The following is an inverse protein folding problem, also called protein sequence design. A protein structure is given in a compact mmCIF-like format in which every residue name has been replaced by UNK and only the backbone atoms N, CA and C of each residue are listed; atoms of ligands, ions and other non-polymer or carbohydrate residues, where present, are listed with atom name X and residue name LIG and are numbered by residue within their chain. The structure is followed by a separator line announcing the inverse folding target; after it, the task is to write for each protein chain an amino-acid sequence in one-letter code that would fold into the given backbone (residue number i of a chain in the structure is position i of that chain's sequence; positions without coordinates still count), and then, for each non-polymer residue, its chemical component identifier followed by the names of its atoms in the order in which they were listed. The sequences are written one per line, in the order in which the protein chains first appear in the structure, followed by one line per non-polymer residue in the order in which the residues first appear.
data_IF_754467756505
#
_entry.id   IF_754467756505
#
_cell.length_a   1.000
_cell.length_b   1.000
_cell.length_c   1.000
_cell.angle_alpha   90.00
_cell.angle_beta   90.00
_cell.angle_gamma   90.00
#
_symmetry.space_group_name_H-M   'P 1'
#
loop_
_entity.id
_entity.type
_entity.pdbx_description
1 polymer ?
#
# COMPACT_ATOMS: atom_id res chain seq x y z
N UNK A 1 -17.74 6.64 -13.39
CA UNK A 1 -16.83 6.22 -12.37
C UNK A 1 -17.29 4.59 -12.93
N UNK A 2 -15.93 4.00 -13.79
CA UNK A 2 -16.09 2.27 -14.18
C UNK A 2 -16.45 1.86 -12.67
N UNK A 3 -17.60 1.31 -12.96
CA UNK A 3 -17.30 -0.31 -11.76
C UNK A 3 -15.90 -1.24 -11.44
N UNK A 4 -15.30 -1.36 -11.08
CA UNK A 4 -14.59 -2.32 -10.78
C UNK A 4 -14.81 -3.51 -10.49
N UNK A 5 -14.78 -4.73 -12.03
CA UNK A 5 -14.87 -5.85 -11.72
C UNK A 5 -14.00 -6.86 -10.68
N UNK A 6 -13.69 -6.75 -9.84
CA UNK A 6 -12.44 -7.62 -9.19
C UNK A 6 -12.57 -8.66 -8.49
N UNK A 7 -13.85 -9.39 -8.76
CA UNK A 7 -14.50 -10.71 -8.88
C UNK A 7 -14.80 -11.26 -9.65
N UNK A 8 -15.32 -11.06 -11.01
CA UNK A 8 -15.56 -11.44 -12.22
C UNK A 8 -14.54 -12.53 -13.55
N UNK A 9 -13.97 -13.58 -12.23
CA UNK A 9 -13.22 -13.72 -13.29
C UNK A 9 -12.19 -14.92 -12.84
N UNK A 10 -11.72 -16.09 -13.18
CA UNK A 10 -10.71 -16.78 -13.08
C UNK A 10 -9.26 -16.04 -13.38
N UNK A 11 -8.92 -15.10 -14.01
CA UNK A 11 -8.03 -14.37 -14.24
C UNK A 11 -6.75 -13.89 -13.74
N UNK A 12 -5.89 -13.21 -14.24
CA UNK A 12 -4.49 -12.48 -13.67
C UNK A 12 -5.41 -11.80 -13.13
N UNK A 13 -4.47 -11.25 -11.92
CA UNK A 13 -5.45 -9.71 -10.98
C UNK A 13 -3.98 -9.65 -10.03
N UNK A 14 -3.85 -8.00 -9.61
CA UNK A 14 -3.23 -7.46 -9.28
C UNK A 14 -3.49 -7.14 -7.34
N UNK A 15 -3.74 -7.99 -6.39
CA UNK A 15 -3.84 -8.34 -5.13
C UNK A 15 -3.21 -6.68 -4.53
N UNK A 16 -3.54 -5.83 -3.79
CA UNK A 16 -3.16 -4.95 -2.90
C UNK A 16 -2.84 -5.73 -1.23
N UNK A 17 -1.75 -5.57 -0.82
CA UNK A 17 -2.04 -6.68 0.23
C UNK A 17 -1.10 -6.10 1.31
N UNK A 18 -2.57 -5.69 2.33
CA UNK A 18 -1.16 -4.62 3.83
C UNK A 18 -0.94 -5.78 4.39
N UNK A 19 0.56 -5.00 4.91
CA UNK A 19 1.19 -5.94 5.54
C UNK A 19 1.25 -5.23 7.29
N UNK A 20 1.75 -6.12 7.88
CA UNK A 20 1.50 -5.14 10.01
C UNK A 20 2.71 -4.23 9.89
N UNK A 21 1.86 -3.02 11.04
CA UNK A 21 2.72 -1.84 11.33
C UNK A 21 3.45 -1.92 12.25
N UNK A 22 3.81 -3.05 12.75
CA UNK A 22 4.63 -3.49 14.08
C UNK A 22 4.44 -4.78 14.89
N UNK A 23 3.10 -5.26 14.68
CA UNK A 23 3.00 -6.28 15.37
C UNK A 23 2.55 -7.46 14.28
N UNK A 24 2.93 -8.67 14.35
CA UNK A 24 3.07 -9.86 13.06
C UNK A 24 1.84 -10.39 13.18
N UNK A 25 0.84 -10.30 14.54
CA UNK A 25 -0.55 -10.68 14.77
C UNK A 25 -1.41 -9.77 14.10
N UNK A 26 -1.43 -8.43 13.94
CA UNK A 26 -2.14 -7.83 12.58
C UNK A 26 -2.53 -8.49 11.35
N UNK A 27 -1.58 -9.36 11.02
CA UNK A 27 -1.45 -9.66 9.86
C UNK A 27 -3.04 -10.52 9.45
N UNK A 28 -3.86 -10.59 8.49
CA UNK A 28 -5.07 -10.90 8.16
C UNK A 28 -4.83 -12.49 7.23
N UNK A 29 -5.70 -13.67 8.11
CA UNK A 29 -5.56 -15.00 7.42
C UNK A 29 -5.92 -14.51 5.99
N UNK A 30 -6.35 -13.74 5.50
CA UNK A 30 -6.48 -13.51 4.06
C UNK A 30 -5.71 -13.17 3.57
N UNK A 31 -4.76 -11.94 3.79
CA UNK A 31 -3.46 -11.72 3.01
C UNK A 31 -2.49 -12.89 3.35
N UNK A 32 -2.26 -13.57 4.41
CA UNK A 32 -1.90 -14.33 4.31
C UNK A 32 -1.67 -16.01 3.13
N UNK A 33 -3.13 -16.17 3.11
CA UNK A 33 -3.71 -17.10 2.01
C UNK A 33 -3.25 -16.32 0.76
N UNK A 34 -3.66 -15.52 0.26
CA UNK A 34 -3.45 -14.65 -1.46
C UNK A 34 -1.78 -14.64 -1.41
N UNK A 35 -1.36 -14.05 -0.41
CA UNK A 35 0.15 -14.39 -0.86
C UNK A 35 1.08 -15.70 -0.85
N UNK A 36 0.42 -16.53 -0.34
CA UNK A 36 0.66 -18.11 -0.37
C UNK A 36 0.04 -18.70 -1.49
N UNK A 37 -1.18 -17.81 -2.43
CA UNK A 37 -2.08 -18.61 -3.52
C UNK A 37 -1.24 -17.51 -5.16
N UNK A 38 -0.62 -16.34 -4.69
CA UNK A 38 0.00 -15.92 -5.93
C UNK A 38 0.71 -16.41 -6.55
N UNK A 39 1.04 -16.16 -7.63
CA UNK A 39 2.56 -16.94 -8.15
C UNK A 39 3.82 -15.70 -8.03
N UNK A 40 3.16 -14.33 -7.79
CA UNK A 40 4.58 -13.79 -7.32
C UNK A 40 4.35 -12.95 -6.48
N UNK A 41 4.99 -12.14 -5.64
CA UNK A 41 5.09 -10.86 -5.00
C UNK A 41 5.96 -9.81 -5.45
N UNK A 42 5.68 -8.65 -5.86
CA UNK A 42 6.38 -7.44 -5.88
C UNK A 42 5.81 -6.89 -4.47
N UNK A 43 7.31 -6.41 -4.18
CA UNK A 43 7.41 -6.10 -2.54
C UNK A 43 8.67 -5.07 -3.09
N UNK A 44 8.41 -3.82 -1.95
CA UNK A 44 9.03 -2.42 -2.04
C UNK A 44 10.27 -2.78 -1.77
N UNK A 45 10.83 -2.84 -0.10
CA UNK A 45 12.22 -3.50 0.28
C UNK A 45 12.20 -5.36 0.20
N UNK A 46 12.84 -6.17 -0.78
CA UNK A 46 12.79 -7.35 -0.39
C UNK A 46 13.61 -7.96 0.52
N UNK A 47 14.26 -7.34 1.34
CA UNK A 47 14.78 -7.94 2.33
C UNK A 47 14.35 -7.83 3.72
N UNK A 48 13.25 -6.87 3.64
CA UNK A 48 12.48 -6.32 4.84
C UNK A 48 11.29 -7.55 4.43
N UNK A 49 10.72 -7.63 3.28
CA UNK A 49 9.54 -8.37 3.04
C UNK A 49 9.84 -10.06 3.29
N UNK A 50 11.20 -10.55 3.34
CA UNK A 50 11.39 -11.93 3.42
C UNK A 50 11.32 -12.55 4.99
N UNK A 51 11.74 -11.83 5.58
CA UNK A 51 11.40 -11.60 6.88
C UNK A 51 9.91 -12.06 7.44
N UNK A 52 9.32 -11.45 7.37
CA UNK A 52 7.80 -11.34 6.80
C UNK A 52 7.19 -12.92 6.52
N UNK A 53 7.39 -12.71 5.26
CA UNK A 53 6.99 -14.26 4.54
C UNK A 53 7.77 -15.33 5.36
N UNK A 54 9.21 -15.79 5.84
CA UNK A 54 9.68 -16.23 6.22
C UNK A 54 8.68 -16.75 7.94
N UNK A 55 8.39 -16.10 8.49
CA UNK A 55 7.29 -16.09 9.51
C UNK A 55 6.32 -16.78 9.27
N UNK A 56 5.14 -16.39 8.14
CA UNK A 56 4.05 -17.10 8.36
C UNK A 56 4.95 -18.45 6.83
N UNK A 57 5.59 -19.11 6.94
CA UNK A 57 6.28 -19.95 5.92
C UNK A 57 5.51 -20.03 4.43
N UNK A 58 5.57 -18.72 4.20
CA UNK A 58 5.42 -18.36 2.80
C UNK A 58 6.75 -18.81 1.78
N UNK A 59 6.65 -19.03 0.77
CA UNK A 59 7.45 -19.36 -0.29
C UNK A 59 7.59 -18.78 -1.85
N UNK A 60 6.51 -18.18 -1.76
CA UNK A 60 5.98 -17.47 -2.98
C UNK A 60 7.35 -16.59 -3.42
N UNK A 61 7.43 -16.83 -5.18
CA UNK A 61 8.86 -15.72 -5.32
C UNK A 61 8.44 -14.06 -5.07
N UNK A 62 9.49 -13.98 -5.13
CA UNK A 62 9.53 -12.61 -4.86
C UNK A 62 10.42 -11.75 -5.79
N UNK A 63 9.78 -10.44 -6.28
CA UNK A 63 10.26 -9.51 -7.36
C UNK A 63 10.75 -8.12 -6.35
N UNK A 64 11.90 -7.50 -6.42
CA UNK A 64 11.68 -5.76 -5.79
C UNK A 64 10.63 -4.80 -6.79
N UNK A 65 9.49 -4.27 -6.09
CA UNK A 65 9.26 -3.01 -6.76
C UNK A 65 8.40 -1.54 -5.91
N UNK A 66 9.95 -0.75 -6.49
CA UNK A 66 10.14 0.27 -5.46
C UNK A 66 9.37 1.96 -6.43
N UNK A 67 9.65 2.58 -5.47
CA UNK A 67 9.00 4.24 -6.00
C UNK A 67 9.97 4.75 -7.08
N UNK A 68 11.30 4.03 -7.06
CA UNK A 68 12.34 4.37 -8.67
C UNK A 68 11.97 3.29 -9.56
N UNK A 69 10.94 2.28 -9.23
CA UNK A 69 11.03 1.21 -10.44
C UNK A 69 10.75 2.20 -11.97
N UNK A 70 11.40 1.32 -13.15
CA UNK A 70 11.58 1.86 -13.84
C UNK A 70 10.09 1.12 -14.70
N UNK A 71 9.49 2.03 -15.72
CA UNK A 71 8.71 1.81 -16.51
C UNK A 71 8.39 0.30 -16.91
N UNK A 72 9.69 -0.13 -17.54
CA UNK A 72 9.64 -1.24 -18.19
C UNK A 72 9.65 -2.66 -16.94
N UNK A 73 9.59 -2.16 -15.28
CA UNK A 73 9.05 -3.19 -14.38
C UNK A 73 7.96 -3.16 -14.28
N UNK A 74 6.95 -2.22 -14.80
CA UNK A 74 5.81 -1.62 -14.39
C UNK A 74 5.14 -2.23 -15.59
N UNK A 75 5.68 -2.24 -16.72
CA UNK A 75 5.16 -3.22 -18.19
C UNK A 75 5.13 -4.45 -17.56
N UNK A 76 6.18 -5.28 -17.38
CA UNK A 76 6.55 -6.38 -16.95
C UNK A 76 5.73 -7.41 -16.52
N UNK A 77 5.18 -6.22 -15.29
CA UNK A 77 4.12 -6.76 -14.33
C UNK A 77 2.58 -6.83 -14.64
N UNK A 78 2.44 -5.68 -15.51
CA UNK A 78 1.02 -5.80 -16.16
C UNK A 78 0.91 -6.51 -17.30
N UNK A 79 2.17 -6.26 -17.48
CA UNK A 79 2.04 -8.10 -19.05
C UNK A 79 1.81 -9.17 -18.39
N UNK A 80 2.02 -9.59 -17.40
CA UNK A 80 2.05 -10.62 -16.75
C UNK A 80 1.27 -11.10 -16.00
N UNK A 81 0.12 -10.28 -15.42
CA UNK A 81 -1.35 -10.31 -14.92
C UNK A 81 -2.14 -10.42 -16.15
N UNK A 82 -1.78 -9.94 -17.39
CA UNK A 82 -2.64 -9.69 -18.46
C UNK A 82 -3.08 -11.68 -18.94
N UNK A 83 -1.35 -12.00 -18.73
CA UNK A 83 -1.33 -13.77 -19.06
C UNK A 83 -1.94 -14.58 -18.03
N UNK A 84 -2.63 -14.12 -17.54
CA UNK A 84 -3.47 -14.87 -16.16
C UNK A 84 -2.24 -14.96 -14.71
N UNK A 85 -1.71 -14.15 -14.41
CA UNK A 85 -0.52 -14.03 -13.36
C UNK A 85 -1.46 -13.61 -12.06
N UNK A 86 -1.32 -14.19 -11.38
CA UNK A 86 -2.33 -13.65 -10.24
C UNK A 86 -0.46 -12.90 -9.30
N UNK A 87 -0.81 -11.46 -9.22
CA UNK A 87 0.74 -10.68 -7.94
C UNK A 87 0.03 -10.25 -6.95
N UNK A 88 1.04 -10.18 -6.39
CA UNK A 88 0.43 -9.38 -5.15
C UNK A 88 1.41 -8.33 -5.17
N UNK A 89 1.13 -6.95 -4.67
CA UNK A 89 1.98 -6.07 -4.01
C UNK A 89 1.86 -5.87 -2.40
N UNK A 90 3.03 -5.84 -2.00
CA UNK A 90 3.22 -5.48 -0.68
C UNK A 90 3.93 -4.61 -0.58
N UNK A 91 3.92 -3.21 0.69
CA UNK A 91 4.61 -2.43 1.02
C UNK A 91 5.21 -2.45 2.69
N UNK A 92 6.58 -2.13 2.94
CA UNK A 92 7.21 -2.61 4.14
C UNK A 92 6.67 -2.25 5.16
N UNK A 93 5.55 -1.57 5.17
CA UNK A 93 4.74 -1.69 6.61
C UNK A 93 3.00 -0.35 6.17
N UNK A 94 2.08 -1.56 6.14
CA UNK A 94 0.57 -0.85 6.40
C UNK A 94 0.10 -1.18 4.85
N UNK A 95 -0.90 0.06 4.87
CA UNK A 95 -1.11 0.00 3.32
C UNK A 95 -0.25 0.16 2.07
N UNK A 96 -0.46 -0.53 1.04
CA UNK A 96 0.39 -0.56 -0.41
C UNK A 96 -0.36 0.61 -1.07
N UNK A 97 -0.03 1.24 -2.21
CA UNK A 97 -0.27 2.60 -2.59
C UNK A 97 -1.09 3.91 -1.73
N UNK A 98 -0.63 3.96 -1.13
CA UNK A 98 -0.90 5.29 -0.22
C UNK A 98 0.68 6.26 -0.15
N UNK A 99 1.16 5.56 0.72
CA UNK A 99 2.52 6.40 1.10
C UNK A 99 3.78 5.96 -0.45
N UNK A 100 3.48 4.48 -0.03
CA UNK A 100 4.25 3.66 -0.89
C UNK A 100 4.44 3.53 -2.40
N UNK A 101 5.27 2.98 -2.89
CA UNK A 101 4.55 2.62 -4.44
C UNK A 101 3.96 1.84 -4.54
N UNK A 102 2.93 2.00 -5.84
CA UNK A 102 2.00 0.89 -6.36
C UNK A 102 1.29 1.92 -6.97
N UNK A 103 1.33 2.85 -6.66
CA UNK A 103 -0.28 3.59 -7.13
C UNK A 103 -0.08 3.62 -8.91
N UNK A 104 1.49 3.89 -9.15
CA UNK A 104 1.55 3.64 -10.71
C UNK A 104 1.19 2.72 -11.59
N UNK A 105 1.70 1.90 -10.72
CA UNK A 105 1.22 0.53 -11.15
C UNK A 105 -0.57 -0.49 -11.07
N UNK A 106 -1.22 0.58 -9.86
CA UNK A 106 -2.62 0.50 -9.96
C UNK A 106 -3.01 0.87 -11.22
N UNK A 107 -2.52 2.70 -11.90
CA UNK A 107 -3.20 3.12 -12.60
C UNK A 107 -2.98 2.10 -14.24
N UNK A 108 -1.83 1.49 -14.29
CA UNK A 108 -1.67 1.16 -15.46
C UNK A 108 -2.84 -0.80 -15.62
N UNK A 109 -2.62 -0.97 -14.54
CA UNK A 109 -3.55 -2.00 -14.26
C UNK A 109 -5.38 -1.56 -14.76
N UNK A 110 -5.51 -0.12 -13.96
CA UNK A 110 -6.72 -0.13 -14.72
C UNK A 110 -6.92 0.30 -15.86
N UNK A 111 -5.80 1.12 -16.57
CA UNK A 111 -5.84 1.37 -17.90
C UNK A 111 -6.25 0.36 -18.64
N UNK A 112 -5.08 -0.85 -18.47
CA UNK A 112 -5.29 -2.17 -19.50
C UNK A 112 -6.83 -2.86 -18.90
N UNK A 113 -7.43 -2.39 -17.74
CA UNK A 113 -8.96 -3.31 -17.59
C UNK A 113 -8.22 -4.50 -16.78
N UNK A 114 -7.48 -4.64 -15.78
CA UNK A 114 -6.95 -5.92 -14.96
C UNK A 114 -7.55 -5.34 -14.01
N UNK A 115 -7.89 -6.95 -13.58
CA UNK A 115 -8.55 -6.78 -12.22
C UNK A 115 -7.50 -6.44 -10.91
N UNK A 116 -7.70 -5.37 -10.28
CA UNK A 116 -7.23 -5.15 -8.65
C UNK A 116 -8.19 -5.27 -8.05
N UNK A 117 -7.67 -5.99 -6.82
CA UNK A 117 -8.31 -6.37 -5.65
C UNK A 117 -7.38 -5.98 -4.42
N UNK A 118 -8.40 -4.83 -3.96
CA UNK A 118 -7.86 -4.94 -2.42
C UNK A 118 -8.12 -5.36 -1.64
N UNK A 119 -7.27 -5.98 -0.44
CA UNK A 119 -7.63 -6.39 0.78
C UNK A 119 -7.41 -5.43 2.21
N UNK A 120 -8.23 -5.74 3.04
CA UNK A 120 -8.27 -4.61 4.09
C UNK A 120 -7.66 -5.21 4.90
N UNK A 121 -6.51 -4.39 5.70
CA UNK A 121 -5.43 -4.91 6.63
C UNK A 121 -5.35 -2.97 7.50
N UNK A 122 -3.53 -3.49 8.11
CA UNK A 122 -3.32 -1.82 8.77
C UNK A 122 -3.42 -1.11 7.71
N UNK A 123 -4.04 0.18 8.58
CA UNK A 123 -3.36 1.59 8.67
C UNK A 123 -3.39 2.53 9.30
N UNK A 124 -2.04 2.63 10.23
CA UNK A 124 -1.33 3.26 11.23
C UNK A 124 -1.92 4.51 11.42
N UNK A 125 -2.39 5.61 10.06
CA UNK A 125 -3.17 7.02 10.13
C UNK A 125 -4.20 6.41 11.09
N UNK A 126 -5.60 5.64 10.35
CA UNK A 126 -6.78 5.60 11.01
C UNK A 126 -6.62 4.96 12.25
N UNK A 127 -6.24 4.06 12.55
CA UNK A 127 -5.25 3.17 14.03
C UNK A 127 -5.27 4.44 15.02
N UNK A 128 -4.14 5.22 14.86
CA UNK A 128 -4.05 6.52 15.12
C UNK A 128 -5.69 7.29 15.28
N UNK A 129 -6.38 7.68 14.60
CA UNK A 129 -7.37 8.50 14.12
C UNK A 129 -8.36 8.15 15.36
N UNK A 130 -8.92 6.66 15.13
CA UNK A 130 -9.82 6.42 16.37
C UNK A 130 -9.50 6.18 17.57
N UNK A 131 -8.28 6.08 17.94
CA UNK A 131 -7.54 6.02 19.51
C UNK A 131 -7.41 7.46 19.49
N UNK A 132 -7.54 8.58 18.90
CA UNK A 132 -7.21 10.11 19.83
C UNK A 132 -8.42 10.59 20.07
N UNK A 133 -8.37 12.26 20.48
CA UNK A 133 -9.62 12.58 21.23
C UNK A 133 -9.79 13.65 20.11
N UNK A 134 -9.63 13.83 18.74
CA UNK A 134 -9.82 14.22 17.27
C UNK A 134 -11.29 13.80 17.08
N UNK A 135 -12.43 14.48 16.52
CA UNK A 135 -12.97 14.19 15.54
C UNK A 135 -13.43 13.24 14.26
N UNK A 136 -13.41 11.82 14.10
CA UNK A 136 -13.30 11.05 13.40
C UNK A 136 -14.03 11.11 11.94
N UNK A 137 -15.16 11.98 11.93
CA UNK A 137 -15.97 12.37 11.04
C UNK A 137 -16.49 13.66 10.82
N UNK A 138 -15.86 14.48 9.31
CA UNK A 138 -15.29 14.44 8.42
C UNK A 138 -14.08 14.56 8.77
N UNK A 139 -12.75 13.76 8.34
CA UNK A 139 -11.54 13.40 8.84
C UNK A 139 -10.42 13.42 6.93
N UNK A 140 -9.55 14.17 7.42
CA UNK A 140 -8.60 14.11 5.75
C UNK A 140 -7.46 13.63 5.68
N UNK A 141 -6.92 12.49 5.23
CA UNK A 141 -5.48 11.96 5.20
C UNK A 141 -4.61 12.89 4.72
N UNK A 142 -3.71 12.74 5.18
CA UNK A 142 -2.69 13.44 4.19
C UNK A 142 -0.87 12.26 4.34
N UNK A 143 -0.60 11.90 3.34
CA UNK A 143 1.51 11.20 3.62
C UNK A 143 2.06 12.64 4.22
N UNK A 144 2.70 12.82 3.19
CA UNK A 144 3.59 14.13 4.07
C UNK A 144 3.51 15.13 3.59
N UNK A 145 3.79 16.33 4.53
CA UNK A 145 3.96 18.03 4.32
C UNK A 145 5.44 18.22 3.48
N UNK A 146 5.52 18.30 2.36
CA UNK A 146 6.83 19.10 1.81
C UNK A 146 6.83 20.44 2.52
N UNK A 147 7.20 20.97 3.65
CA UNK A 147 7.73 22.01 3.96
C UNK A 147 9.16 22.35 3.62
N UNK A 148 9.38 23.06 2.45
CA UNK A 148 10.94 23.35 2.56
C UNK A 148 10.98 23.88 3.61
N UNK A 149 12.38 23.89 4.28
CA UNK A 149 13.04 24.00 5.35
C UNK A 149 14.25 25.08 5.33
N UNK A 150 13.01 26.57 5.19
CA UNK A 150 13.82 27.78 4.80
C UNK A 150 12.18 28.58 5.83
N UNK A 151 11.31 28.41 6.65
CA UNK A 151 10.28 28.63 7.53
C UNK A 151 10.15 28.04 8.35
N UNK A 152 10.71 27.64 9.20
CA UNK A 152 10.15 27.21 10.38
C UNK A 152 8.70 27.66 11.26
N UNK A 153 8.91 28.79 11.09
CA UNK A 153 7.75 29.53 11.20
C UNK A 153 6.57 29.85 11.21
N UNK A 154 6.38 28.92 9.67
CA UNK A 154 5.27 28.73 8.99
C UNK A 154 4.52 27.38 9.13
N UNK A 155 5.45 26.57 9.68
CA UNK A 155 5.31 24.94 9.69
C UNK A 155 4.38 24.99 10.76
N UNK A 156 4.25 25.34 12.09
CA UNK A 156 3.23 25.47 13.08
C UNK A 156 1.77 26.07 13.07
N UNK A 157 1.70 27.26 12.00
CA UNK A 157 0.51 27.74 11.96
C UNK A 157 -0.29 27.09 10.78
N UNK A 158 0.49 26.62 9.88
CA UNK A 158 -0.16 25.30 8.51
C UNK A 158 -0.45 24.21 9.51
N UNK A 159 0.23 23.17 10.27
CA UNK A 159 -0.14 22.46 11.75
C UNK A 159 -1.33 22.76 12.43
N UNK A 160 -1.05 23.65 12.54
CA UNK A 160 -2.28 24.34 13.78
C UNK A 160 -3.47 24.60 12.62
N UNK A 161 -3.55 24.87 11.67
CA UNK A 161 -4.68 25.01 10.87
C UNK A 161 -5.12 23.34 10.20
N UNK A 162 -4.54 22.51 10.24
CA UNK A 162 -4.66 21.36 9.92
C UNK A 162 -5.57 20.46 10.82
N UNK A 163 -4.36 20.89 12.13
CA UNK A 163 -5.12 19.61 13.33
C UNK A 163 -6.42 20.46 13.68
N UNK A 164 -6.93 21.78 13.60
CA UNK A 164 -8.68 22.40 13.32
C UNK A 164 -9.27 22.04 12.72
N UNK A 165 -8.82 21.20 11.90
CA UNK A 165 -9.94 20.70 10.49
C UNK A 165 -9.71 19.20 10.32
N UNK A 166 -8.66 18.43 11.11
CA UNK A 166 -8.83 16.49 11.48
C UNK A 166 -7.56 16.44 10.00
N UNK A 167 -6.81 17.02 10.30
CA UNK A 167 -5.31 16.52 9.27
C UNK A 167 -4.24 16.01 9.69
N UNK A 168 -4.01 14.65 9.38
CA UNK A 168 -2.76 13.88 10.31
C UNK A 168 -1.83 14.18 8.58
N UNK A 169 -0.30 14.13 9.73
CA UNK A 169 1.11 13.32 8.66
C UNK A 169 1.72 12.65 9.58
N UNK A 170 2.47 11.51 8.54
CA UNK A 170 3.56 10.78 9.26
C UNK A 170 4.79 11.83 9.56
N UNK A 171 4.91 11.97 10.80
CA UNK A 171 6.32 12.56 11.17
C UNK A 171 7.03 11.57 11.64
N UNK A 172 8.31 10.81 11.20
CA UNK A 172 9.50 10.64 11.27
C UNK A 172 9.50 9.00 10.78
N UNK A 173 8.76 8.66 9.18
CA UNK A 173 9.87 7.62 8.87
C UNK A 173 11.01 8.30 7.48
N UNK A 174 12.48 8.28 7.40
CA UNK A 174 12.95 9.02 6.74
C UNK A 174 14.50 8.19 7.19
#
# INVERSE_FOLDING_TARGET
MKSQKSFEGDGGALYLVPTPIGNLEDMTFRAIQVLQDVDLIAAEDTRNTIKLLNHFEIHTKMVSYHQHSDLKRQSEITNQIADGMKIALVSDAGMPSISDPGHELVLACLEEELPVIPLPGANAALTALIASVLHHSPFTFMVFCHVKIKNAGKRSRNLRIAAKRGFYTNHHIA
#
